data_IF_942635471889
#
_entry.id   IF_942635471889
#
_cell.length_a   1.000
_cell.length_b   1.000
_cell.length_c   1.000
_cell.angle_alpha   90.00
_cell.angle_beta   90.00
_cell.angle_gamma   90.00
#
_symmetry.space_group_name_H-M   'P 1'
#
loop_
_entity.id
_entity.type
_entity.pdbx_description
1 polymer ?
#
# COMPACT_ATOMS: atom_id res chain seq x y z
N UNK A 1 7.87 -2.64 17.79
CA UNK A 1 8.85 -2.60 17.23
C UNK A 1 9.36 -2.89 15.76
N UNK A 2 9.59 -4.23 15.66
CA UNK A 2 10.22 -5.06 14.42
C UNK A 2 9.11 -5.32 13.69
N UNK A 3 7.54 -5.78 13.73
CA UNK A 3 6.34 -5.83 13.42
C UNK A 3 6.34 -4.61 12.68
N UNK A 4 5.82 -3.97 13.09
CA UNK A 4 5.41 -2.38 12.33
C UNK A 4 6.12 -1.30 11.60
N UNK A 5 7.26 -1.90 11.68
CA UNK A 5 8.63 -1.55 10.82
C UNK A 5 8.57 -2.28 9.34
N UNK A 6 8.15 -3.27 9.46
CA UNK A 6 7.95 -4.35 8.35
C UNK A 6 6.51 -4.32 8.11
N UNK A 7 5.44 -3.95 8.66
CA UNK A 7 4.26 -3.72 7.87
C UNK A 7 4.47 -2.07 6.82
N UNK A 8 4.98 -1.43 8.16
CA UNK A 8 4.94 0.13 7.55
C UNK A 8 6.08 -0.16 6.04
N UNK A 9 7.10 -1.20 6.38
CA UNK A 9 8.00 -1.33 4.57
C UNK A 9 7.11 -2.06 3.96
N UNK A 10 6.39 -3.38 3.78
CA UNK A 10 5.23 -3.65 2.65
C UNK A 10 4.32 -2.86 2.66
N UNK A 11 3.70 -1.68 3.51
CA UNK A 11 2.78 -0.99 2.64
C UNK A 11 3.61 -0.36 1.57
N UNK A 12 4.89 0.35 1.84
CA UNK A 12 5.58 0.95 1.03
C UNK A 12 6.31 0.55 -0.21
N UNK A 13 6.25 -0.46 -0.48
CA UNK A 13 6.72 -1.56 -1.77
C UNK A 13 5.39 -2.03 -2.17
N UNK A 14 4.39 -1.79 -1.70
CA UNK A 14 2.94 -2.22 -2.40
C UNK A 14 2.70 -0.63 -3.09
N UNK A 15 2.90 0.75 -2.27
CA UNK A 15 2.62 1.82 -2.96
C UNK A 15 3.71 2.24 -4.01
N UNK A 16 4.46 1.53 -4.71
CA UNK A 16 5.60 1.92 -5.08
C UNK A 16 5.66 0.56 -6.38
N UNK A 17 5.01 -0.22 -6.02
CA UNK A 17 4.91 -1.26 -7.11
C UNK A 17 3.22 -1.17 -8.10
N UNK A 18 2.66 -0.37 -6.85
CA UNK A 18 0.79 -0.10 -7.44
C UNK A 18 1.15 0.82 -8.61
N UNK A 19 2.08 2.10 -8.06
CA UNK A 19 2.33 3.51 -8.87
C UNK A 19 3.40 2.53 -10.42
N UNK A 20 3.84 1.98 -10.29
CA UNK A 20 4.93 1.36 -11.46
C UNK A 20 3.68 0.19 -12.31
N UNK A 21 2.78 -0.29 -11.60
CA UNK A 21 1.43 -1.11 -12.48
C UNK A 21 1.28 -0.29 -13.38
N UNK A 22 0.41 0.54 -12.53
CA UNK A 22 -0.54 2.06 -12.89
C UNK A 22 0.19 2.41 -14.36
N UNK A 23 1.16 2.81 -13.83
CA UNK A 23 2.24 3.50 -15.19
C UNK A 23 2.71 2.53 -16.23
N UNK A 24 2.57 1.46 -15.99
CA UNK A 24 2.67 0.41 -17.46
C UNK A 24 1.47 0.11 -18.01
N UNK A 25 0.50 -0.02 -17.24
CA UNK A 25 -1.34 -0.05 -17.68
C UNK A 25 -1.42 1.20 -18.69
N UNK A 26 -0.74 2.31 -18.03
CA UNK A 26 -1.14 3.78 -18.93
C UNK A 26 -0.59 3.50 -20.23
N UNK A 27 0.54 3.04 -20.26
CA UNK A 27 1.14 3.12 -21.75
C UNK A 27 1.06 1.85 -22.67
N UNK A 28 -0.18 1.22 -22.61
CA UNK A 28 -1.19 0.19 -22.78
C UNK A 28 -0.07 -1.67 -22.20
N UNK A 29 0.58 -1.32 -21.79
CA UNK A 29 1.52 -2.69 -21.40
C UNK A 29 0.88 -3.59 -20.27
N UNK A 30 0.74 -4.72 -20.70
CA UNK A 30 -0.44 -5.69 -19.68
C UNK A 30 0.86 -5.81 -18.51
N UNK A 31 0.65 -4.83 -17.10
CA UNK A 31 1.29 -5.08 -16.06
C UNK A 31 0.07 -5.34 -15.01
N UNK A 32 -0.76 -6.29 -15.06
CA UNK A 32 -1.47 -7.24 -14.10
C UNK A 32 -0.75 -8.39 -13.30
N UNK A 33 0.10 -9.12 -14.09
CA UNK A 33 0.98 -10.19 -13.78
C UNK A 33 1.81 -9.77 -12.66
N UNK A 34 2.28 -8.55 -12.39
CA UNK A 34 3.08 -7.60 -11.23
C UNK A 34 2.78 -7.02 -9.97
N UNK A 35 1.13 -6.84 -9.56
CA UNK A 35 0.36 -6.91 -8.31
C UNK A 35 1.20 -7.96 -7.93
N UNK A 36 1.34 -6.89 -6.27
CA UNK A 36 2.11 -8.13 -5.35
C UNK A 36 1.24 -8.49 -4.39
N UNK A 37 -0.03 -8.38 -4.21
CA UNK A 37 -1.15 -8.81 -3.80
C UNK A 37 -1.24 -8.58 -1.89
N UNK A 38 -0.31 -7.74 -1.90
CA UNK A 38 0.44 -7.13 -0.36
C UNK A 38 -0.31 -7.14 1.00
N UNK A 39 -1.97 -6.63 0.27
CA UNK A 39 -2.46 -6.44 1.19
C UNK A 39 -2.82 -7.32 2.08
N UNK A 40 -2.97 -8.95 1.97
CA UNK A 40 -3.90 -9.79 2.51
C UNK A 40 -2.47 -9.88 3.64
N UNK A 41 -1.26 -10.40 3.53
CA UNK A 41 -0.05 -10.29 3.77
C UNK A 41 0.07 -9.34 5.19
N UNK A 42 -0.20 -8.15 4.62
CA UNK A 42 -0.03 -6.86 5.84
C UNK A 42 -1.38 -6.51 6.48
N UNK A 43 -2.70 -7.09 6.57
CA UNK A 43 -3.71 -7.31 6.99
C UNK A 43 -3.54 -8.44 7.69
N UNK A 44 -2.83 -9.56 7.57
CA UNK A 44 -2.65 -10.51 8.54
C UNK A 44 -1.40 -10.41 9.33
N UNK A 45 -0.74 -9.41 9.30
CA UNK A 45 0.10 -8.95 10.22
C UNK A 45 -0.23 -7.89 11.03
N UNK A 46 -0.83 -7.18 10.76
CA UNK A 46 -1.95 -6.69 11.82
C UNK A 46 -2.61 -7.29 12.65
N UNK A 47 -3.54 -8.49 12.34
CA UNK A 47 -4.57 -9.32 13.05
C UNK A 47 -5.98 -8.72 12.80
N UNK A 48 -5.81 -8.43 11.68
CA UNK A 48 -7.71 -7.74 10.67
C UNK A 48 -8.44 -8.82 9.94
N UNK A 49 -7.74 -10.18 10.13
CA UNK A 49 -8.00 -10.76 8.89
C UNK A 49 -9.42 -11.58 8.95
N UNK A 50 -9.78 -11.60 10.53
CA UNK A 50 -11.03 -11.91 10.69
C UNK A 50 -12.27 -11.24 10.74
N UNK A 51 -12.02 -10.16 10.67
CA UNK A 51 -13.28 -8.95 10.03
C UNK A 51 -14.67 -9.59 9.15
N UNK A 52 -15.76 -9.74 9.72
CA UNK A 52 -16.48 -9.88 8.32
C UNK A 52 -16.94 -8.71 7.22
N UNK A 53 -16.14 -7.82 7.38
CA UNK A 53 -15.99 -6.76 6.31
C UNK A 53 -14.46 -6.69 5.53
N UNK A 54 -13.98 -7.38 5.32
CA UNK A 54 -12.48 -7.81 4.23
C UNK A 54 -12.53 -7.26 3.18
N UNK A 55 -13.83 -7.32 2.32
CA UNK A 55 -13.49 -6.74 1.15
C UNK A 55 -14.07 -5.11 1.23
N UNK A 56 -14.96 -4.47 1.84
CA UNK A 56 -14.63 -3.04 2.30
C UNK A 56 -13.25 -2.65 2.87
N UNK A 57 -12.50 -3.38 4.18
CA UNK A 57 -11.32 -2.76 4.25
C UNK A 57 -10.33 -3.45 3.36
N UNK A 58 -10.51 -4.38 1.94
CA UNK A 58 -9.72 -3.94 0.95
C UNK A 58 -9.81 -2.77 -0.31
N UNK A 59 -11.06 -2.81 0.11
CA UNK A 59 -11.56 -1.15 -0.90
C UNK A 59 -10.92 0.41 -0.20
N UNK A 60 -11.03 -0.04 0.82
CA UNK A 60 -10.50 1.25 2.34
C UNK A 60 -8.65 1.39 1.34
N UNK A 61 -8.13 0.10 1.32
CA UNK A 61 -6.76 -0.01 1.57
C UNK A 61 -6.57 0.42 0.09
N UNK A 62 -7.34 -0.15 -0.99
CA UNK A 62 -7.02 0.49 -2.48
C UNK A 62 -6.89 1.93 -2.61
N UNK A 63 -7.84 2.32 -2.01
CA UNK A 63 -8.49 3.87 -2.24
C UNK A 63 -7.34 4.97 -2.00
N UNK A 64 -6.86 4.42 -0.33
CA UNK A 64 -5.56 4.79 0.26
C UNK A 64 -4.26 4.85 -0.61
N UNK A 65 -4.44 3.70 -0.93
CA UNK A 65 -3.01 3.52 -1.89
C UNK A 65 -2.95 4.19 -3.31
N UNK A 66 -4.54 4.46 -3.66
CA UNK A 66 -4.34 5.42 -5.00
C UNK A 66 -3.58 6.97 -4.57
N UNK A 67 -3.56 7.47 -3.63
CA UNK A 67 -2.67 8.65 -3.32
C UNK A 67 -1.10 8.52 -3.76
N UNK A 68 -0.25 7.51 -3.99
CA UNK A 68 0.88 7.53 -4.59
C UNK A 68 0.89 7.94 -6.19
N UNK A 69 -0.22 7.77 -6.91
CA UNK A 69 -0.45 8.03 -8.21
C UNK A 69 0.09 9.41 -8.24
N UNK A 70 -0.31 10.28 -7.25
CA UNK A 70 0.48 12.06 -7.71
C UNK A 70 1.23 12.45 -6.86
N UNK A 71 2.85 11.37 -6.57
CA UNK A 71 3.74 11.71 -5.82
C UNK A 71 4.97 11.31 -7.37
N UNK A 72 5.25 12.42 -7.16
CA UNK A 72 6.83 12.47 -8.45
C UNK A 72 7.74 11.47 -7.69
N UNK A 73 8.15 10.27 -8.52
CA UNK A 73 9.46 8.98 -8.12
C UNK A 73 10.68 9.68 -8.66
N UNK A 74 10.62 10.34 -9.84
CA UNK A 74 11.65 10.84 -10.30
C UNK A 74 13.14 11.16 -9.19
N UNK A 75 12.77 12.29 -7.73
CA UNK A 75 13.27 12.77 -7.33
C UNK A 75 13.45 11.40 -5.74
N UNK A 76 14.58 10.30 -6.40
CA UNK A 76 14.70 9.23 -5.64
C UNK A 76 14.86 9.45 -3.53
N UNK A 77 15.25 10.72 -3.49
CA UNK A 77 15.75 11.31 -1.62
C UNK A 77 14.24 12.14 -1.62
N UNK A 78 13.71 12.55 -2.24
CA UNK A 78 12.44 13.34 -1.59
C UNK A 78 10.95 12.69 -1.97
N UNK A 79 11.35 11.52 -2.72
CA UNK A 79 10.10 11.09 -2.75
C UNK A 79 10.30 9.76 -1.85
N UNK A 80 11.17 9.10 -1.97
CA UNK A 80 10.99 8.27 -0.03
C UNK A 80 10.68 8.53 0.94
N UNK A 81 11.34 10.11 1.48
CA UNK A 81 10.39 10.53 2.49
C UNK A 81 8.82 10.64 2.33
N UNK A 82 8.06 10.94 1.32
CA UNK A 82 6.96 11.31 0.62
C UNK A 82 6.11 9.61 0.96
N UNK A 83 6.76 8.75 0.63
CA UNK A 83 5.84 7.05 -0.15
C UNK A 83 6.15 6.85 1.53
N UNK A 84 6.76 7.08 2.44
CA UNK A 84 7.12 6.52 3.66
C UNK A 84 5.72 7.17 4.79
N UNK A 85 6.12 8.57 5.01
CA UNK A 85 4.95 9.22 5.34
C UNK A 85 3.72 8.88 4.73
N UNK A 86 2.59 8.88 3.31
CA UNK A 86 2.18 7.61 3.14
C UNK A 86 2.11 6.44 3.85
N UNK A 87 2.61 5.74 3.52
CA UNK A 87 2.89 4.28 4.07
C UNK A 87 2.65 4.45 5.19
N UNK A 88 2.97 5.39 6.60
CA UNK A 88 2.97 5.45 8.03
C UNK A 88 1.31 5.83 8.43
N UNK A 89 0.73 6.76 7.22
CA UNK A 89 -0.68 7.51 7.26
C UNK A 89 -1.80 6.08 7.47
N UNK A 90 -1.62 5.24 6.05
CA UNK A 90 -2.04 4.28 5.74
C UNK A 90 -1.83 3.42 7.04
N UNK A 91 -0.81 2.84 7.39
CA UNK A 91 -0.72 1.69 9.13
C UNK A 91 -1.90 2.69 9.68
N UNK A 92 -1.87 3.65 10.42
CA UNK A 92 -2.67 4.28 11.47
C UNK A 92 -4.12 4.18 11.13
N UNK A 93 -4.54 4.04 9.69
CA UNK A 93 -6.04 4.04 9.10
C UNK A 93 -6.02 3.15 9.29
N UNK A 94 -5.19 2.32 8.60
CA UNK A 94 -5.37 0.42 9.03
C UNK A 94 -5.51 0.27 10.61
N UNK A 95 -5.22 0.63 11.60
CA UNK A 95 -5.19 0.15 13.30
C UNK A 95 -6.66 0.74 13.46
N UNK A 96 -7.32 1.50 12.63
CA UNK A 96 -8.63 1.62 13.14
C UNK A 96 -9.84 0.67 13.34
N UNK A 97 -9.71 -0.51 12.22
CA UNK A 97 -10.36 -1.05 12.10
C UNK A 97 -9.39 -2.83 12.51
N UNK A 98 -8.55 -2.72 13.24
CA UNK A 98 -8.77 -3.42 14.97
C UNK A 98 -9.28 -3.64 15.79
N UNK A 99 -10.35 -4.25 15.74
CA UNK A 99 -11.06 -4.81 17.03
C UNK A 99 -10.20 -5.33 17.72
#
# INVERSE_FOLDING_TARGET
MQTEQLIISLIKDDLINSKLVNGLNQLGLCASDYHLHLSETIFSLMGIDETPDNDKLLDYYIQLSSAVQRVDLSDITGSDAVVEKLARTIHSELLQWKV
#
